data_IF_395439846167
#
_entry.id   IF_395439846167
#
_cell.length_a   1.000
_cell.length_b   1.000
_cell.length_c   1.000
_cell.angle_alpha   90.00
_cell.angle_beta   90.00
_cell.angle_gamma   90.00
#
_symmetry.space_group_name_H-M   'P 1'
#
loop_
_entity.id
_entity.type
_entity.pdbx_description
1 polymer ?
#
# COMPACT_ATOMS: atom_id res chain seq x y z
N UNK A 1 26.16 62.45 23.60
CA UNK A 1 24.93 63.45 22.88
C UNK A 1 24.70 63.13 21.19
N UNK A 2 23.64 62.35 21.03
CA UNK A 2 23.25 61.97 19.75
C UNK A 2 23.86 60.65 18.80
N UNK A 3 22.94 59.87 18.56
CA UNK A 3 21.62 59.19 17.86
C UNK A 3 21.89 59.85 16.15
N UNK A 4 22.54 59.26 15.67
CA UNK A 4 22.03 58.72 14.31
C UNK A 4 21.25 57.67 13.80
N UNK A 5 20.21 57.10 14.31
CA UNK A 5 19.10 56.28 13.61
C UNK A 5 19.33 56.23 11.75
N UNK A 6 19.91 55.24 11.17
CA UNK A 6 19.38 54.65 10.20
C UNK A 6 18.55 53.49 9.54
N UNK A 7 16.99 53.54 9.56
CA UNK A 7 16.12 53.03 9.57
C UNK A 7 16.18 52.03 8.19
N UNK A 8 16.03 50.90 8.36
CA UNK A 8 14.99 50.35 7.31
C UNK A 8 15.24 49.83 5.92
N UNK A 9 15.46 48.64 5.61
CA UNK A 9 15.26 47.58 4.29
C UNK A 9 15.10 46.21 5.43
N UNK A 10 13.88 46.08 5.05
CA UNK A 10 13.35 44.45 5.01
C UNK A 10 13.00 44.29 3.67
N UNK A 11 13.57 43.09 3.54
CA UNK A 11 13.07 42.08 2.49
C UNK A 11 13.87 40.84 2.34
N UNK A 12 12.30 40.07 3.10
CA UNK A 12 12.74 38.25 2.90
C UNK A 12 13.33 38.04 1.73
N UNK A 13 14.36 37.29 1.54
CA UNK A 13 14.67 36.35 0.97
C UNK A 13 15.13 34.96 1.14
N UNK A 14 13.60 34.09 1.45
CA UNK A 14 13.29 33.08 1.15
C UNK A 14 14.62 32.39 0.72
N UNK A 15 15.22 31.43 1.00
CA UNK A 15 16.11 30.39 0.26
C UNK A 15 15.48 29.75 -0.14
N UNK A 16 15.16 29.90 -1.74
CA UNK A 16 15.09 29.51 -2.77
C UNK A 16 15.16 27.79 -2.79
N UNK A 17 14.46 27.14 -2.35
CA UNK A 17 14.83 25.39 -2.84
C UNK A 17 14.85 25.36 -4.08
N UNK A 18 15.86 24.69 -4.65
CA UNK A 18 15.48 23.96 -6.05
C UNK A 18 14.63 23.84 -6.35
N UNK A 19 14.19 24.40 -7.81
CA UNK A 19 12.70 23.73 -8.61
C UNK A 19 13.75 23.11 -9.45
N UNK A 20 14.13 21.91 -8.74
CA UNK A 20 15.48 20.48 -9.26
C UNK A 20 14.72 19.32 -8.25
N UNK A 21 13.27 19.21 -8.38
CA UNK A 21 12.39 17.99 -8.44
C UNK A 21 11.65 18.29 -8.59
N UNK A 22 10.49 18.09 -9.55
CA UNK A 22 9.21 18.71 -9.73
C UNK A 22 8.65 16.91 -9.26
N UNK A 23 8.00 16.87 -7.77
CA UNK A 23 7.70 15.65 -7.07
C UNK A 23 6.72 15.63 -8.14
N UNK A 24 6.44 14.58 -8.85
CA UNK A 24 4.86 14.33 -10.08
C UNK A 24 4.15 14.03 -9.07
N UNK A 25 3.27 14.68 -8.51
CA UNK A 25 2.14 14.57 -7.95
C UNK A 25 0.90 13.86 -8.63
N UNK A 26 1.18 12.15 -8.55
CA UNK A 26 -0.11 11.91 -9.16
C UNK A 26 -1.18 11.96 -8.46
N UNK A 27 -2.55 12.08 -9.38
CA UNK A 27 -4.23 12.73 -8.79
C UNK A 27 -4.44 10.57 -8.33
N UNK A 28 -5.30 10.85 -7.32
CA UNK A 28 -5.60 9.01 -7.12
C UNK A 28 -6.46 8.62 -8.37
N UNK A 29 -7.29 9.34 -8.85
CA UNK A 29 -8.03 8.55 -9.96
C UNK A 29 -6.99 8.35 -10.87
N UNK A 30 -6.40 9.38 -11.53
CA UNK A 30 -5.18 8.28 -12.56
C UNK A 30 -4.41 7.80 -12.53
N UNK A 31 -3.91 7.79 -11.23
CA UNK A 31 -3.10 6.67 -10.55
C UNK A 31 -4.01 5.01 -10.29
N UNK A 32 -4.64 5.19 -9.81
CA UNK A 32 -5.96 3.83 -9.94
C UNK A 32 -5.87 3.57 -11.40
N UNK A 33 -6.34 3.98 -11.99
CA UNK A 33 -6.54 3.62 -13.79
C UNK A 33 -5.45 3.17 -14.02
N UNK A 34 -4.38 4.02 -13.94
CA UNK A 34 -2.96 3.69 -14.36
C UNK A 34 -1.56 2.31 -14.07
N UNK A 35 -2.59 1.84 -12.70
CA UNK A 35 -1.36 1.62 -12.20
C UNK A 35 -2.00 0.16 -12.33
N UNK A 36 -0.78 -0.73 -12.64
CA UNK A 36 -0.67 -2.33 -12.53
C UNK A 36 -0.43 -2.99 -11.11
N UNK A 37 -1.70 -4.11 -11.25
CA UNK A 37 -0.98 -4.36 -9.52
C UNK A 37 0.24 -5.06 -9.44
N UNK A 38 0.89 -5.32 -8.36
CA UNK A 38 2.49 -5.69 -8.03
C UNK A 38 2.09 -7.28 -7.79
N UNK A 39 2.72 -7.99 -8.08
CA UNK A 39 3.20 -9.41 -7.43
C UNK A 39 3.97 -9.78 -6.90
N UNK A 40 3.83 -10.29 -5.93
CA UNK A 40 4.87 -10.90 -4.72
C UNK A 40 4.78 -12.08 -4.38
N UNK A 41 5.90 -12.88 -4.69
CA UNK A 41 6.26 -14.44 -4.68
C UNK A 41 7.14 -14.67 -2.98
N UNK A 42 6.48 -15.41 -2.09
CA UNK A 42 6.80 -15.65 -0.84
C UNK A 42 7.76 -17.09 -1.26
N UNK A 43 9.02 -16.91 -0.70
CA UNK A 43 9.69 -17.90 -0.74
C UNK A 43 10.65 -18.49 0.50
N UNK A 44 11.27 -19.36 0.86
CA UNK A 44 12.33 -19.99 1.38
C UNK A 44 13.88 -20.16 0.64
N UNK A 45 13.33 -19.74 -0.62
CA UNK A 45 15.00 -19.96 -1.35
C UNK A 45 15.57 -18.62 -1.32
N UNK A 46 16.55 -18.74 -0.77
CA UNK A 46 17.69 -17.18 -0.76
C UNK A 46 17.65 -16.35 -1.80
N UNK A 47 17.20 -15.36 -2.08
CA UNK A 47 17.71 -14.61 -3.74
C UNK A 47 19.30 -14.45 -3.49
N UNK A 48 20.01 -15.06 -4.69
CA UNK A 48 21.53 -14.89 -5.19
C UNK A 48 21.81 -13.45 -5.63
N UNK A 49 21.19 -12.32 -4.46
CA UNK A 49 22.06 -11.24 -4.98
C UNK A 49 21.04 -10.41 -5.81
N UNK A 50 21.32 -8.71 -6.03
CA UNK A 50 20.43 -7.97 -6.84
C UNK A 50 19.88 -8.15 -8.39
N UNK A 51 20.79 -9.23 -9.25
CA UNK A 51 20.24 -9.71 -9.98
C UNK A 51 20.10 -11.25 -10.64
N UNK A 52 20.07 -12.30 -9.40
CA UNK A 52 19.21 -13.40 -9.42
C UNK A 52 18.02 -13.67 -10.58
N UNK A 53 17.72 -14.30 -11.04
CA UNK A 53 16.48 -15.21 -11.85
C UNK A 53 15.75 -14.79 -11.18
N UNK A 54 14.35 -14.17 -11.49
CA UNK A 54 13.24 -14.57 -11.26
C UNK A 54 12.68 -15.66 -10.65
N UNK A 55 12.87 -15.83 -9.23
CA UNK A 55 11.98 -16.88 -8.77
C UNK A 55 10.75 -17.86 -9.11
N UNK A 56 10.88 -18.70 -9.84
CA UNK A 56 9.98 -19.58 -10.66
C UNK A 56 8.74 -20.06 -9.29
N UNK A 57 7.59 -20.14 -10.25
CA UNK A 57 6.76 -20.75 -9.41
C UNK A 57 6.48 -22.23 -8.84
N UNK A 58 8.18 -23.19 -10.14
CA UNK A 58 8.35 -24.32 -9.60
C UNK A 58 9.55 -24.43 -8.49
N UNK A 59 9.34 -23.16 -7.90
CA UNK A 59 10.68 -23.37 -6.79
C UNK A 59 10.39 -24.20 -5.61
N UNK A 60 11.45 -24.79 -5.48
CA UNK A 60 10.97 -26.16 -3.87
C UNK A 60 10.60 -25.42 -2.96
N UNK A 61 11.34 -23.55 -2.47
CA UNK A 61 10.73 -23.26 -1.27
C UNK A 61 9.26 -22.43 -1.49
N UNK A 62 8.72 -22.50 -2.35
CA UNK A 62 7.51 -21.49 -2.95
C UNK A 62 6.57 -21.80 -1.30
N UNK A 63 6.51 -20.64 -0.87
CA UNK A 63 4.72 -20.67 -0.11
C UNK A 63 4.10 -20.06 -0.30
N UNK A 64 4.07 -19.00 -1.37
CA UNK A 64 2.95 -18.64 -1.99
C UNK A 64 2.48 -17.23 -2.38
N UNK A 65 2.31 -17.06 -3.75
CA UNK A 65 1.81 -15.62 -4.38
C UNK A 65 0.96 -14.69 -3.94
N UNK A 66 1.13 -13.51 -4.32
CA UNK A 66 -0.17 -12.36 -3.71
C UNK A 66 -0.27 -11.47 -4.70
N UNK A 67 -1.10 -11.10 -4.66
CA UNK A 67 -1.10 -9.60 -5.72
C UNK A 67 -1.89 -8.24 -5.16
N UNK A 68 -0.72 -7.55 -4.76
CA UNK A 68 -1.01 -6.01 -4.17
C UNK A 68 -2.39 -4.92 -5.57
N UNK A 69 -3.41 -4.65 -5.05
CA UNK A 69 -3.94 -3.80 -5.73
C UNK A 69 -3.46 -2.92 -5.36
N UNK A 70 -3.89 -1.45 -6.66
CA UNK A 70 -3.78 0.23 -6.49
C UNK A 70 -5.10 0.37 -5.63
N UNK A 71 -4.82 1.17 -4.59
CA UNK A 71 -5.34 1.42 -3.56
C UNK A 71 -5.18 3.00 -2.92
N UNK A 72 -5.85 3.52 -1.96
CA UNK A 72 -5.98 4.87 -0.89
C UNK A 72 -5.60 4.04 0.25
N UNK A 73 -5.01 5.21 1.36
CA UNK A 73 -4.77 4.18 2.49
C UNK A 73 -5.96 5.50 3.46
N UNK A 74 -6.27 4.98 4.96
CA UNK A 74 -7.02 6.26 5.34
C UNK A 74 -5.87 7.36 5.71
N UNK A 75 -5.11 7.14 5.82
CA UNK A 75 -4.00 8.66 6.49
C UNK A 75 -3.70 9.27 4.72
N UNK A 76 -4.44 8.83 3.90
CA UNK A 76 -4.52 9.80 2.88
C UNK A 76 -3.40 9.77 2.18
N UNK A 77 -2.58 8.97 2.31
CA UNK A 77 -1.92 8.04 0.88
C UNK A 77 -2.39 7.11 -0.02
N UNK A 78 -1.82 7.02 -1.67
CA UNK A 78 -1.88 6.17 -2.37
C UNK A 78 -0.99 5.39 -2.28
N UNK A 79 -1.24 3.98 -2.97
CA UNK A 79 -0.03 3.07 -3.50
C UNK A 79 -0.94 1.47 -3.50
N UNK A 80 -0.21 0.25 -3.40
CA UNK A 80 -0.99 -1.02 -3.41
C UNK A 80 -1.37 -1.65 -2.21
N UNK A 81 -1.81 -2.68 -1.89
CA UNK A 81 -1.98 -3.24 -1.07
C UNK A 81 -2.76 -5.10 -0.92
N UNK A 82 -2.24 -5.53 -0.23
CA UNK A 82 -2.95 -6.81 -0.58
C UNK A 82 -2.26 -7.92 1.14
N UNK A 83 -2.79 -8.57 0.87
CA UNK A 83 -2.48 -9.59 2.44
C UNK A 83 -3.16 -10.81 1.55
N UNK A 84 -2.47 -12.08 2.53
CA UNK A 84 -2.57 -13.59 2.13
C UNK A 84 -2.08 -14.04 3.48
N UNK A 85 -3.05 -15.23 4.27
CA UNK A 85 -3.06 -16.28 4.72
C UNK A 85 -2.05 -17.25 4.01
N UNK A 86 -0.88 -17.45 4.87
CA UNK A 86 0.47 -18.80 4.46
C UNK A 86 0.11 -19.40 5.54
N UNK A 87 0.38 -20.97 5.39
CA UNK A 87 0.90 -22.09 6.11
C UNK A 87 2.77 -21.94 6.10
N UNK A 88 3.79 -22.42 7.49
CA UNK A 88 4.99 -22.20 7.33
C UNK A 88 5.04 -23.58 7.88
N UNK A 89 5.93 -24.11 7.66
CA UNK A 89 6.37 -25.32 8.60
C UNK A 89 7.80 -24.65 9.03
N UNK A 90 7.21 -25.25 10.32
CA UNK A 90 9.21 -24.91 11.15
C UNK A 90 10.15 -26.23 11.09
N UNK A 91 11.04 -25.84 11.11
CA UNK A 91 12.54 -26.34 11.08
C UNK A 91 12.48 -27.18 12.59
N UNK A 92 12.57 -28.32 13.10
CA UNK A 92 12.90 -29.03 14.24
C UNK A 92 14.22 -28.76 14.61
N UNK A 93 14.95 -28.45 15.89
CA UNK A 93 16.21 -28.48 15.78
C UNK A 93 16.65 -30.08 16.17
N UNK A 94 15.85 -31.30 16.26
CA UNK A 94 16.07 -32.29 17.06
C UNK A 94 15.71 -33.41 16.04
N UNK A 95 15.01 -32.62 14.34
CA UNK A 95 14.91 -33.52 13.36
C UNK A 95 13.48 -34.46 13.65
N UNK A 96 12.75 -33.61 14.51
CA UNK A 96 11.69 -34.09 14.80
C UNK A 96 10.31 -33.77 13.49
N UNK A 97 8.83 -34.13 14.16
CA UNK A 97 7.94 -33.55 13.40
C UNK A 97 7.69 -31.94 12.87
N UNK A 98 7.51 -31.98 11.68
CA UNK A 98 7.74 -30.06 11.52
C UNK A 98 6.78 -30.05 12.26
N UNK A 99 6.32 -29.02 13.09
CA UNK A 99 5.43 -27.81 13.36
C UNK A 99 4.82 -27.08 12.39
N UNK A 100 3.65 -27.17 12.04
CA UNK A 100 2.33 -26.16 10.99
C UNK A 100 2.06 -24.84 11.40
N UNK A 101 2.58 -23.77 11.07
CA UNK A 101 1.82 -22.43 11.82
C UNK A 101 1.61 -21.45 10.64
N UNK A 102 0.09 -21.14 10.88
CA UNK A 102 -0.61 -20.44 9.70
C UNK A 102 -0.40 -18.73 10.01
N UNK A 103 -0.09 -17.91 9.35
CA UNK A 103 0.68 -16.23 9.37
C UNK A 103 -0.19 -15.83 8.39
N UNK A 104 -0.47 -14.54 8.74
CA UNK A 104 -1.61 -13.73 8.00
C UNK A 104 0.27 -12.58 7.47
N UNK A 105 0.28 -12.19 5.97
CA UNK A 105 1.33 -11.59 5.60
C UNK A 105 0.38 -10.26 4.83
N UNK A 106 0.07 -9.04 5.74
CA UNK A 106 -0.31 -8.12 5.22
C UNK A 106 1.02 -7.20 4.51
N UNK A 107 0.59 -6.66 3.05
CA UNK A 107 1.87 -5.51 2.36
C UNK A 107 1.06 -4.28 2.27
N UNK A 108 1.62 -3.13 2.11
CA UNK A 108 1.30 -1.99 1.88
C UNK A 108 2.60 -1.50 1.37
N UNK A 109 2.61 -1.16 -0.24
CA UNK A 109 3.68 -0.50 -0.90
C UNK A 109 3.17 0.81 -0.74
N UNK A 110 3.36 1.81 -0.30
CA UNK A 110 3.13 3.33 -0.40
C UNK A 110 3.92 4.11 -1.42
N UNK A 111 3.19 4.80 -2.44
CA UNK A 111 3.57 5.64 -3.48
C UNK A 111 4.68 7.12 -2.76
N UNK A 112 5.92 7.46 -2.86
CA UNK A 112 6.38 8.09 -1.82
C UNK A 112 5.91 9.39 -2.69
N UNK A 113 5.79 10.75 -1.40
CA UNK A 113 5.23 11.51 -1.65
C UNK A 113 3.76 11.84 -2.24
N UNK A 114 2.72 10.47 -1.81
CA UNK A 114 1.32 10.42 -1.94
C UNK A 114 0.22 11.38 -1.32
N UNK A 115 1.30 11.79 0.04
CA UNK A 115 0.08 12.57 0.90
C UNK A 115 -0.60 13.87 0.39
N UNK A 116 0.81 14.30 -0.63
CA UNK A 116 0.25 15.69 -1.10
C UNK A 116 -0.31 16.14 -2.28
N UNK A 117 -1.24 15.00 -2.91
CA UNK A 117 -1.54 14.70 -4.36
C UNK A 117 -3.09 14.78 -3.63
N UNK A 118 -3.26 14.43 -2.48
CA UNK A 118 -5.22 14.67 -2.29
C UNK A 118 -5.43 16.01 -1.94
N UNK A 119 -4.30 16.91 -0.96
CA UNK A 119 -4.15 18.09 -1.05
C UNK A 119 -4.35 19.37 -1.94
N UNK A 120 -3.89 18.67 -3.05
CA UNK A 120 -4.09 19.52 -4.26
C UNK A 120 -5.44 19.57 -5.24
N UNK A 121 -5.46 18.13 -4.94
CA UNK A 121 -7.10 17.60 -5.34
C UNK A 121 -8.29 18.34 -4.88
N UNK A 122 -7.80 18.92 -3.65
CA UNK A 122 -9.24 19.35 -2.59
C UNK A 122 -9.42 21.10 -3.35
N UNK A 123 -8.15 21.65 -3.91
CA UNK A 123 -8.37 22.96 -4.29
C UNK A 123 -9.62 23.39 -5.52
N UNK A 124 -9.93 22.10 -6.23
CA UNK A 124 -10.75 21.86 -7.71
C UNK A 124 -12.10 21.55 -7.57
N UNK A 125 -12.66 20.81 -7.01
CA UNK A 125 -13.78 19.76 -6.69
C UNK A 125 -14.52 20.64 -5.35
N UNK A 126 -15.49 21.77 -5.96
CA UNK A 126 -16.66 22.15 -5.70
C UNK A 126 -18.17 21.42 -6.06
N UNK A 127 -18.79 20.62 -5.62
CA UNK A 127 -19.96 20.02 -6.17
C UNK A 127 -19.89 18.72 -6.74
N UNK A 128 -20.16 17.83 -5.62
CA UNK A 128 -21.02 16.78 -5.46
C UNK A 128 -21.16 16.12 -4.43
N UNK A 129 -21.97 16.36 -2.96
CA UNK A 129 -22.49 16.05 -2.23
C UNK A 129 -23.43 15.19 -2.12
N UNK A 130 -23.96 13.85 -1.28
CA UNK A 130 -25.10 13.25 -0.96
C UNK A 130 -25.44 12.08 -2.05
N UNK A 131 -25.71 10.49 -1.01
CA UNK A 131 -25.81 10.30 -0.16
C UNK A 131 -26.08 8.79 -0.67
N UNK A 132 -26.30 7.60 0.38
CA UNK A 132 -26.12 7.32 1.76
C UNK A 132 -25.89 6.02 1.98
N UNK A 133 -24.64 5.24 2.86
CA UNK A 133 -25.26 4.17 3.66
C UNK A 133 -26.10 4.15 4.25
N UNK A 134 -26.91 3.24 4.38
CA UNK A 134 -27.88 2.60 4.91
C UNK A 134 -27.89 1.19 4.78
N UNK A 135 -27.19 0.07 5.65
CA UNK A 135 -27.53 -0.86 6.60
C UNK A 135 -29.21 -1.64 5.87
N UNK A 136 -29.40 -2.95 5.45
CA UNK A 136 -30.11 -4.36 5.94
C UNK A 136 -29.26 -5.77 5.14
N UNK A 137 -28.99 -6.45 6.30
CA UNK A 137 -29.51 -7.35 6.63
C UNK A 137 -30.63 -7.97 6.06
N UNK A 138 -30.25 -9.42 5.03
CA UNK A 138 -31.34 -10.53 5.40
C UNK A 138 -30.18 -11.83 5.45
N UNK A 139 -30.75 -12.20 5.76
CA UNK A 139 -30.02 -13.85 6.52
C UNK A 139 -30.88 -14.86 5.67
N UNK A 140 -30.66 -15.55 4.40
CA UNK A 140 -31.51 -16.43 4.00
C UNK A 140 -30.71 -17.74 4.02
N UNK A 141 -31.96 -18.41 4.85
CA UNK A 141 -31.86 -19.72 4.95
C UNK A 141 -31.77 -20.42 3.21
N UNK A 142 -31.16 -21.57 3.40
CA UNK A 142 -31.07 -22.49 2.12
C UNK A 142 -30.52 -23.78 2.94
N UNK A 143 -31.44 -24.93 2.45
CA UNK A 143 -31.93 -25.91 3.88
C UNK A 143 -30.77 -27.40 3.76
N UNK A 144 -30.68 -27.78 5.02
CA UNK A 144 -30.60 -29.05 5.34
C UNK A 144 -30.66 -30.33 4.15
N UNK A 145 -29.74 -30.81 3.47
CA UNK A 145 -30.09 -32.06 2.95
C UNK A 145 -30.97 -33.14 3.63
N UNK A 146 -32.01 -34.43 3.14
CA UNK A 146 -33.18 -35.45 3.80
C UNK A 146 -31.98 -36.39 3.20
N UNK A 147 -31.58 -37.09 4.09
CA UNK A 147 -31.36 -38.43 3.97
C UNK A 147 -32.19 -39.39 3.52
N UNK A 148 -31.77 -39.75 2.45
CA UNK A 148 -33.34 -40.88 1.88
C UNK A 148 -32.23 -42.36 1.85
N UNK A 149 -32.29 -42.96 2.80
CA UNK A 149 -32.62 -44.52 2.37
C UNK A 149 -31.89 -45.51 3.44
#
# INVERSE_FOLDING_TARGET
MAIVLHSLVRVMADKKRSAEEAEIVVPVPLFKARALPLHVNVTHTPTTGEDGPPTSPADPGFLGALSLQPSTFSTGSYGWKGSKRLTIELVDPDGGEKEKVQVMLTINATVIGSKRAVKEAEVGAEDDTATSDTSSAEEENVPKPQNTE
#
